data_IF_070402703145
#
_entry.id   IF_070402703145
#
_cell.length_a   1.000
_cell.length_b   1.000
_cell.length_c   1.000
_cell.angle_alpha   90.00
_cell.angle_beta   90.00
_cell.angle_gamma   90.00
#
_symmetry.space_group_name_H-M   'P 1'
#
loop_
_entity.id
_entity.type
_entity.pdbx_description
1 polymer ?
#
# COMPACT_ATOMS: atom_id res chain seq x y z
N UNK A 1 55.08 31.04 -4.75
CA UNK A 1 55.40 29.50 -4.56
C UNK A 1 55.83 28.40 -3.29
N UNK A 2 54.17 28.38 -2.68
CA UNK A 2 54.23 27.23 -1.94
C UNK A 2 53.10 26.37 -2.77
N UNK A 3 53.26 24.79 -2.45
CA UNK A 3 52.52 23.78 -3.20
C UNK A 3 51.47 23.59 -2.46
N UNK A 4 50.17 23.07 -3.77
CA UNK A 4 48.98 22.47 -3.36
C UNK A 4 49.43 20.99 -2.86
N UNK A 5 48.75 20.73 -1.66
CA UNK A 5 48.35 19.31 -1.84
C UNK A 5 47.27 19.09 -1.14
N UNK A 6 46.61 18.50 -2.08
CA UNK A 6 45.25 18.04 -1.76
C UNK A 6 45.19 16.84 -1.61
N UNK A 7 45.24 15.77 -1.25
CA UNK A 7 44.96 14.35 -1.17
C UNK A 7 43.36 14.25 -0.58
N UNK A 8 42.49 13.54 -1.62
CA UNK A 8 41.37 13.30 -1.61
C UNK A 8 41.23 11.91 -0.08
N UNK A 9 40.60 12.38 0.62
CA UNK A 9 39.87 11.61 1.99
C UNK A 9 38.75 11.46 0.79
N UNK A 10 38.86 10.14 0.89
CA UNK A 10 37.97 8.90 0.51
C UNK A 10 36.79 8.60 1.51
N UNK A 11 35.95 9.19 2.10
CA UNK A 11 34.50 8.99 2.86
C UNK A 11 33.52 8.23 2.28
N UNK A 12 33.70 7.42 2.60
CA UNK A 12 32.50 5.91 2.27
C UNK A 12 31.33 6.47 2.61
N UNK A 13 30.41 7.61 1.83
CA UNK A 13 29.45 7.99 2.29
C UNK A 13 28.47 7.02 2.14
N UNK A 14 28.19 5.49 3.31
CA UNK A 14 27.22 4.99 2.90
C UNK A 14 25.87 5.17 3.41
N UNK A 15 25.00 5.76 2.10
CA UNK A 15 23.09 5.96 2.57
C UNK A 15 22.79 4.79 3.53
N UNK A 16 22.17 4.93 4.86
CA UNK A 16 21.54 4.02 5.18
C UNK A 16 20.59 3.89 3.98
N UNK A 17 20.21 2.87 3.49
CA UNK A 17 19.43 1.88 3.08
C UNK A 17 18.19 2.12 3.36
N UNK A 18 16.78 2.71 3.24
CA UNK A 18 15.49 2.14 3.58
C UNK A 18 16.00 0.06 3.33
N UNK A 19 16.07 -0.47 4.47
CA UNK A 19 16.06 -1.70 4.36
C UNK A 19 14.31 -1.54 4.84
N UNK A 20 13.53 -1.85 3.20
CA UNK A 20 12.21 -2.58 3.61
C UNK A 20 12.74 -3.67 4.20
N UNK A 21 11.99 -4.05 5.44
CA UNK A 21 11.61 -5.13 5.92
C UNK A 21 10.66 -6.04 5.16
N UNK A 22 11.35 -6.92 4.38
CA UNK A 22 10.20 -7.63 3.57
C UNK A 22 10.98 -8.94 4.14
N UNK A 23 10.33 -8.95 5.25
CA UNK A 23 10.01 -10.06 6.61
C UNK A 23 10.27 -11.51 5.39
N UNK A 24 11.37 -12.18 5.61
CA UNK A 24 11.31 -13.44 4.85
C UNK A 24 11.45 -14.46 5.36
N UNK A 25 10.06 -15.55 4.93
CA UNK A 25 9.63 -16.51 5.09
C UNK A 25 9.50 -17.22 6.20
N UNK A 26 8.76 -17.30 6.68
CA UNK A 26 8.22 -18.75 7.76
C UNK A 26 6.77 -19.30 8.61
N UNK A 27 5.99 -18.98 7.18
CA UNK A 27 4.40 -20.13 7.68
C UNK A 27 3.73 -19.49 6.23
N UNK A 28 3.93 -20.36 5.54
CA UNK A 28 2.67 -20.69 4.12
C UNK A 28 1.26 -20.71 4.46
N UNK A 29 0.79 -19.93 5.03
CA UNK A 29 -0.24 -19.93 5.29
C UNK A 29 -1.21 -18.02 4.86
N UNK A 30 -1.43 -18.10 3.82
CA UNK A 30 -1.94 -17.40 2.89
C UNK A 30 -3.01 -16.80 3.70
N UNK A 31 -3.13 -15.25 4.08
CA UNK A 31 -4.09 -14.90 4.89
C UNK A 31 -5.39 -14.93 4.29
N UNK A 32 -6.35 -15.12 5.14
CA UNK A 32 -7.85 -15.78 4.80
C UNK A 32 -8.23 -14.83 3.88
N UNK A 33 -8.05 -13.01 4.13
CA UNK A 33 -8.00 -12.25 3.07
C UNK A 33 -7.34 -12.13 1.51
N UNK A 34 -6.01 -12.95 1.68
CA UNK A 34 -5.63 -13.18 0.29
C UNK A 34 -6.38 -14.38 -0.36
N UNK A 35 -6.67 -14.93 0.19
CA UNK A 35 -7.16 -16.05 -0.46
C UNK A 35 -8.45 -15.58 -0.88
N UNK A 36 -9.15 -14.74 -0.34
CA UNK A 36 -11.05 -14.09 -0.45
C UNK A 36 -10.07 -13.05 -2.01
N UNK A 37 -9.13 -12.19 -1.58
CA UNK A 37 -8.31 -11.62 -3.28
C UNK A 37 -8.14 -12.62 -4.19
N UNK A 38 -7.64 -13.56 -4.04
CA UNK A 38 -7.09 -14.67 -5.17
C UNK A 38 -8.36 -14.87 -6.37
N UNK A 39 -9.36 -15.54 -4.67
CA UNK A 39 -10.63 -15.53 -5.44
C UNK A 39 -11.66 -15.05 -6.46
N UNK A 40 -11.34 -13.94 -5.77
CA UNK A 40 -12.63 -12.69 -6.42
C UNK A 40 -11.34 -12.24 -8.05
N UNK A 41 -10.39 -12.25 -7.77
CA UNK A 41 -9.17 -12.09 -9.56
C UNK A 41 -9.81 -13.39 -10.53
N UNK A 42 -9.42 -14.72 -9.61
CA UNK A 42 -10.10 -15.60 -10.71
C UNK A 42 -11.34 -15.81 -11.47
N UNK A 43 -12.25 -15.06 -10.83
CA UNK A 43 -13.49 -14.53 -10.89
C UNK A 43 -13.29 -13.38 -12.19
N UNK A 44 -12.77 -12.72 -11.87
CA UNK A 44 -13.13 -11.20 -12.74
C UNK A 44 -12.16 -11.88 -14.12
N UNK A 45 -11.30 -12.49 -13.77
CA UNK A 45 -10.57 -13.39 -15.28
C UNK A 45 -11.28 -14.18 -16.04
N UNK A 46 -12.42 -15.14 -14.95
CA UNK A 46 -13.45 -15.97 -15.68
C UNK A 46 -14.51 -15.30 -16.65
N UNK A 47 -14.68 -13.87 -15.86
CA UNK A 47 -15.66 -13.22 -16.59
C UNK A 47 -15.23 -12.72 -17.38
N UNK A 48 -13.85 -11.73 -17.22
CA UNK A 48 -13.54 -11.34 -18.77
C UNK A 48 -13.39 -11.91 -20.34
N UNK A 49 -13.06 -13.51 -19.81
CA UNK A 49 -12.77 -14.29 -20.99
C UNK A 49 -13.87 -14.85 -21.63
N UNK A 50 -14.97 -14.97 -20.55
CA UNK A 50 -16.41 -15.20 -20.64
C UNK A 50 -16.93 -13.92 -21.69
N UNK A 51 -16.38 -12.78 -21.57
CA UNK A 51 -17.26 -11.61 -22.32
C UNK A 51 -16.35 -11.53 -23.76
N UNK A 52 -15.36 -12.15 -23.69
CA UNK A 52 -14.83 -12.19 -24.93
C UNK A 52 -14.81 -12.92 -25.70
N UNK A 53 -15.44 -14.45 -25.29
CA UNK A 53 -16.23 -15.54 -26.28
C UNK A 53 -16.92 -15.14 -26.68
N UNK A 54 -18.11 -14.21 -25.92
CA UNK A 54 -19.45 -13.80 -26.15
C UNK A 54 -19.18 -12.67 -27.44
N UNK A 55 -18.18 -12.26 -27.45
CA UNK A 55 -17.75 -11.00 -28.70
C UNK A 55 -17.70 -11.95 -29.55
N UNK A 56 -16.63 -13.03 -29.19
CA UNK A 56 -16.32 -13.94 -30.63
C UNK A 56 -17.35 -14.69 -31.09
N UNK A 57 -18.22 -15.34 -30.59
CA UNK A 57 -19.71 -15.79 -30.76
C UNK A 57 -20.71 -15.23 -31.37
N UNK A 58 -20.65 -13.71 -31.17
CA UNK A 58 -21.49 -12.76 -31.68
C UNK A 58 -20.81 -12.15 -32.53
N UNK A 59 -19.74 -12.33 -33.02
CA UNK A 59 -19.02 -11.63 -34.41
C UNK A 59 -19.07 -12.70 -35.51
N UNK A 60 -19.23 -13.58 -35.46
CA UNK A 60 -19.38 -14.84 -36.38
C UNK A 60 -19.95 -16.38 -35.88
N UNK A 61 -21.58 -15.93 -36.43
CA UNK A 61 -22.25 -17.04 -35.44
C UNK A 61 -22.67 -18.17 -37.03
N UNK A 62 -21.35 -18.92 -36.19
CA UNK A 62 -21.45 -20.39 -37.39
C UNK A 62 -22.71 -21.23 -37.09
N UNK A 63 -23.27 -21.78 -38.26
CA UNK A 63 -24.53 -22.36 -38.23
C UNK A 63 -24.23 -23.77 -37.10
N UNK A 64 -23.58 -24.30 -36.98
CA UNK A 64 -23.10 -25.25 -35.91
C UNK A 64 -23.36 -25.14 -34.12
N UNK A 65 -22.82 -23.41 -34.28
CA UNK A 65 -23.82 -22.80 -33.16
C UNK A 65 -24.80 -22.33 -32.47
N UNK A 66 -25.88 -21.91 -33.39
CA UNK A 66 -27.20 -21.90 -33.65
C UNK A 66 -27.93 -22.68 -32.65
N UNK A 67 -29.07 -22.21 -32.33
CA UNK A 67 -30.11 -23.18 -31.39
C UNK A 67 -30.37 -24.71 -31.97
N UNK A 68 -30.35 -25.48 -31.37
CA UNK A 68 -30.70 -26.86 -31.82
C UNK A 68 -29.06 -27.37 -32.54
N UNK A 69 -28.04 -26.55 -32.67
CA UNK A 69 -26.62 -27.13 -33.45
C UNK A 69 -26.18 -27.55 -32.02
N UNK A 70 -24.65 -27.87 -32.25
CA UNK A 70 -23.72 -28.79 -31.27
C UNK A 70 -22.17 -29.04 -31.65
N UNK A 71 -21.35 -28.79 -30.60
CA UNK A 71 -20.36 -28.53 -30.76
C UNK A 71 -19.65 -30.18 -30.59
N UNK A 72 -19.86 -30.79 -31.95
CA UNK A 72 -19.40 -32.10 -32.46
C UNK A 72 -20.63 -33.27 -31.59
N UNK A 73 -20.09 -33.99 -30.89
CA UNK A 73 -21.23 -35.03 -30.17
C UNK A 73 -21.35 -34.49 -29.03
N UNK A 74 -21.54 -33.24 -28.66
CA UNK A 74 -22.18 -32.54 -27.62
C UNK A 74 -23.46 -32.65 -27.41
N UNK A 75 -24.54 -32.50 -26.53
CA UNK A 75 -25.91 -32.01 -26.19
C UNK A 75 -25.82 -30.77 -26.91
N UNK A 76 -27.18 -30.89 -27.93
CA UNK A 76 -27.46 -29.70 -28.50
C UNK A 76 -27.31 -28.24 -28.06
N UNK A 77 -27.34 -27.03 -27.99
CA UNK A 77 -27.41 -25.73 -27.73
C UNK A 77 -28.98 -25.39 -27.86
N UNK A 78 -29.32 -25.17 -26.27
CA UNK A 78 -30.63 -24.93 -26.47
C UNK A 78 -31.19 -23.60 -27.36
N UNK A 79 -31.82 -23.03 -26.68
CA UNK A 79 -33.05 -21.66 -26.96
C UNK A 79 -32.06 -20.54 -26.67
N UNK A 80 -31.39 -19.84 -28.07
CA UNK A 80 -30.41 -18.96 -28.60
C UNK A 80 -28.63 -19.58 -28.78
N UNK A 81 -28.59 -20.63 -28.68
CA UNK A 81 -27.19 -21.37 -29.40
C UNK A 81 -26.44 -21.27 -28.76
N UNK A 82 -24.86 -21.27 -28.97
CA UNK A 82 -24.25 -21.12 -28.41
C UNK A 82 -24.07 -19.68 -27.63
N UNK A 83 -23.95 -18.55 -28.49
CA UNK A 83 -24.35 -17.14 -27.85
C UNK A 83 -25.15 -17.18 -26.45
N UNK A 84 -26.34 -17.45 -26.79
CA UNK A 84 -27.23 -17.84 -25.44
C UNK A 84 -26.65 -18.31 -24.41
N UNK A 85 -25.83 -19.70 -25.03
CA UNK A 85 -25.54 -20.23 -23.80
C UNK A 85 -24.66 -19.47 -22.46
N UNK A 86 -23.44 -18.72 -23.72
CA UNK A 86 -22.01 -17.69 -22.86
C UNK A 86 -23.16 -16.60 -22.44
N UNK A 87 -23.99 -15.90 -22.64
CA UNK A 87 -24.86 -14.82 -22.06
C UNK A 87 -25.13 -15.40 -20.84
N UNK A 88 -25.97 -16.45 -20.64
CA UNK A 88 -25.82 -17.37 -19.65
C UNK A 88 -24.94 -17.11 -18.42
N UNK A 89 -23.91 -17.80 -18.85
CA UNK A 89 -23.07 -17.92 -18.39
C UNK A 89 -21.75 -16.71 -17.46
N UNK A 90 -22.21 -15.62 -18.34
CA UNK A 90 -21.54 -13.98 -18.12
C UNK A 90 -22.60 -13.98 -16.82
N UNK A 91 -23.83 -14.08 -16.92
CA UNK A 91 -24.73 -13.48 -15.96
C UNK A 91 -24.73 -13.96 -14.86
N UNK A 92 -24.38 -15.29 -14.66
CA UNK A 92 -24.08 -16.32 -13.62
C UNK A 92 -22.66 -15.99 -13.22
N UNK A 93 -21.66 -15.46 -13.65
CA UNK A 93 -20.25 -15.01 -13.13
C UNK A 93 -20.51 -13.79 -12.91
N UNK A 94 -21.32 -13.00 -13.05
CA UNK A 94 -21.24 -11.49 -12.13
C UNK A 94 -22.87 -11.44 -11.08
N UNK A 95 -23.26 -12.79 -10.97
CA UNK A 95 -24.40 -12.75 -9.95
C UNK A 95 -22.98 -13.71 -9.06
N UNK A 96 -22.51 -14.27 -9.11
CA UNK A 96 -21.11 -14.89 -8.10
C UNK A 96 -20.14 -14.50 -7.75
N UNK A 97 -19.83 -13.30 -8.46
CA UNK A 97 -19.32 -11.78 -8.08
C UNK A 97 -19.87 -11.19 -7.03
N UNK A 98 -20.98 -10.78 -7.43
CA UNK A 98 -21.84 -9.91 -6.32
C UNK A 98 -21.81 -10.63 -4.74
N UNK A 99 -22.59 -12.03 -4.93
CA UNK A 99 -22.01 -12.58 -3.44
C UNK A 99 -20.95 -12.90 -3.07
N UNK A 100 -19.68 -13.00 -3.52
CA UNK A 100 -18.02 -12.74 -3.48
C UNK A 100 -18.16 -11.53 -2.90
N UNK A 101 -18.19 -10.24 -3.41
CA UNK A 101 -17.93 -9.04 -2.95
C UNK A 101 -18.85 -8.94 -1.39
N UNK A 102 -20.02 -9.60 -1.44
CA UNK A 102 -21.20 -9.40 -0.20
C UNK A 102 -20.06 -10.36 0.85
N UNK A 103 -19.49 -11.69 0.77
CA UNK A 103 -18.96 -11.96 1.56
C UNK A 103 -17.24 -11.31 1.96
N UNK A 104 -16.75 -10.66 1.14
CA UNK A 104 -15.74 -9.92 1.70
C UNK A 104 -15.88 -9.12 3.18
N UNK A 105 -15.13 -9.03 3.93
CA UNK A 105 -15.04 -7.90 4.86
C UNK A 105 -15.04 -6.92 4.31
N UNK A 106 -15.48 -5.86 5.01
CA UNK A 106 -15.41 -4.16 3.83
C UNK A 106 -14.96 -3.62 4.50
N UNK A 107 -13.81 -3.75 5.36
CA UNK A 107 -12.85 -3.23 5.93
C UNK A 107 -11.51 -2.32 5.13
N UNK A 108 -11.26 -2.29 3.43
CA UNK A 108 -10.78 -1.66 3.04
C UNK A 108 -11.43 -0.45 2.03
N UNK A 109 -10.66 1.00 3.13
CA UNK A 109 -11.53 2.01 2.32
C UNK A 109 -10.64 2.45 1.31
N UNK A 110 -11.24 2.46 0.06
CA UNK A 110 -10.61 2.61 -0.99
C UNK A 110 -10.51 4.09 -1.21
N UNK A 111 -9.49 5.14 -1.43
CA UNK A 111 -9.23 6.49 -1.69
C UNK A 111 -10.25 7.15 -3.11
N UNK A 112 -10.71 7.77 -3.15
CA UNK A 112 -11.61 8.05 -4.32
C UNK A 112 -10.63 8.59 -5.80
N UNK A 113 -9.31 8.95 -4.88
CA UNK A 113 -8.53 9.17 -6.20
C UNK A 113 -8.44 7.99 -6.81
N UNK A 114 -7.74 6.95 -6.47
CA UNK A 114 -7.76 5.21 -6.62
C UNK A 114 -8.33 5.56 -7.94
N UNK A 115 -9.90 5.37 -7.59
CA UNK A 115 -11.08 5.20 -8.22
C UNK A 115 -11.36 5.91 -9.77
N UNK A 116 -10.94 7.26 -9.24
CA UNK A 116 -10.63 8.22 -10.46
C UNK A 116 -9.60 7.79 -11.64
N UNK A 117 -8.22 6.92 -11.05
CA UNK A 117 -6.93 6.84 -11.93
C UNK A 117 -7.54 5.53 -12.80
N UNK A 118 -8.50 4.66 -12.35
CA UNK A 118 -9.11 3.53 -12.93
C UNK A 118 -9.84 3.81 -13.69
N UNK A 119 -11.33 5.23 -13.27
CA UNK A 119 -11.79 5.44 -14.53
C UNK A 119 -11.06 6.46 -15.66
N UNK A 120 -10.17 7.16 -15.46
CA UNK A 120 -9.22 7.50 -16.57
C UNK A 120 -8.51 6.40 -17.45
N UNK A 121 -8.28 5.25 -16.85
CA UNK A 121 -7.56 3.95 -17.16
C UNK A 121 -6.29 4.74 -17.14
N UNK A 122 -6.00 5.12 -15.95
CA UNK A 122 -4.09 5.17 -15.64
C UNK A 122 -4.00 4.58 -14.55
N UNK A 123 -2.44 4.49 -14.03
CA UNK A 123 -2.14 3.63 -13.16
C UNK A 123 -2.44 4.01 -11.87
N UNK A 124 -3.09 3.58 -11.02
CA UNK A 124 -3.03 4.06 -9.79
C UNK A 124 -2.47 4.29 -8.98
N UNK A 125 -1.17 3.16 -8.79
CA UNK A 125 0.21 3.76 -8.26
C UNK A 125 0.48 4.78 -8.43
N UNK A 126 0.26 5.75 -9.78
CA UNK A 126 0.96 6.39 -9.69
C UNK A 126 0.06 7.90 -8.81
N UNK A 127 -0.73 7.38 -8.44
CA UNK A 127 -1.25 8.19 -7.30
C UNK A 127 -1.13 8.04 -5.67
N UNK A 128 -0.42 6.63 -5.74
CA UNK A 128 0.28 5.81 -4.18
C UNK A 128 1.26 6.60 -4.02
N UNK A 129 2.47 6.70 -5.13
CA UNK A 129 3.89 7.41 -5.51
C UNK A 129 3.76 8.54 -4.82
N UNK A 130 2.91 9.52 -5.57
CA UNK A 130 2.93 10.69 -4.92
C UNK A 130 2.27 11.46 -3.81
N UNK A 131 1.58 10.32 -3.44
CA UNK A 131 1.15 9.87 -1.81
C UNK A 131 2.17 9.82 -0.85
N UNK A 132 2.80 8.88 -1.29
CA UNK A 132 3.80 8.78 -0.18
C UNK A 132 5.28 9.59 -0.22
N UNK A 133 5.80 10.25 -1.50
CA UNK A 133 6.29 11.47 -1.95
C UNK A 133 6.07 12.36 -0.76
N UNK A 134 4.89 13.12 -0.92
CA UNK A 134 4.09 14.16 -0.28
C UNK A 134 4.14 13.78 1.08
N UNK A 135 3.73 12.67 1.74
CA UNK A 135 3.60 12.33 3.29
C UNK A 135 5.46 12.39 3.41
N UNK A 136 6.14 11.89 2.87
CA UNK A 136 7.63 11.54 3.35
C UNK A 136 8.22 13.52 3.03
N UNK A 137 7.88 13.83 2.07
CA UNK A 137 8.28 15.35 2.12
C UNK A 137 7.68 16.51 2.92
N UNK A 138 6.45 16.15 3.50
CA UNK A 138 5.90 16.76 4.47
C UNK A 138 6.27 16.36 6.22
N UNK A 139 6.58 15.41 6.18
CA UNK A 139 7.42 14.77 7.38
C UNK A 139 8.78 14.98 7.52
N UNK A 140 9.73 15.54 6.82
CA UNK A 140 10.76 16.32 6.50
C UNK A 140 10.72 17.41 6.58
N UNK A 141 9.60 18.18 6.24
CA UNK A 141 9.52 19.43 6.42
C UNK A 141 9.31 20.02 8.01
N UNK A 142 8.30 18.65 8.40
CA UNK A 142 7.81 19.49 9.91
C UNK A 142 8.65 19.28 10.78
N UNK A 143 9.94 18.15 10.59
CA UNK A 143 10.71 17.94 11.03
C UNK A 143 11.80 19.16 11.42
N UNK A 144 12.08 19.48 10.25
CA UNK A 144 13.08 20.56 10.05
C UNK A 144 12.87 21.90 10.80
N UNK A 145 11.68 22.41 10.63
CA UNK A 145 11.09 23.59 11.29
C UNK A 145 10.96 22.96 12.43
N UNK A 146 10.77 22.19 13.61
CA UNK A 146 10.55 21.82 14.97
C UNK A 146 12.47 22.13 15.07
N UNK A 147 13.16 21.29 14.39
CA UNK A 147 14.66 21.01 14.66
C UNK A 147 14.73 22.36 14.94
N UNK A 148 15.22 23.05 13.90
CA UNK A 148 15.40 24.95 14.02
C UNK A 148 14.58 25.67 14.99
N UNK A 149 13.45 25.61 15.65
CA UNK A 149 12.81 26.30 16.35
C UNK A 149 13.27 25.96 17.90
N UNK A 150 13.99 24.19 17.84
CA UNK A 150 14.80 24.16 19.35
C UNK A 150 16.06 24.94 18.89
N UNK A 151 16.73 24.54 18.23
CA UNK A 151 17.88 25.51 17.81
C UNK A 151 17.75 26.94 18.19
N UNK A 152 17.06 27.60 17.63
CA UNK A 152 16.28 28.88 17.82
C UNK A 152 16.68 29.39 19.76
N UNK A 153 15.22 28.27 20.40
CA UNK A 153 15.17 28.69 21.39
C UNK A 153 16.33 28.42 22.09
N UNK A 154 17.20 27.14 22.31
CA UNK A 154 18.82 27.06 22.83
C UNK A 154 19.62 28.28 22.28
N UNK A 155 19.76 28.71 21.11
CA UNK A 155 20.36 30.06 20.82
C UNK A 155 20.05 31.21 22.04
N UNK A 156 18.44 31.52 22.15
CA UNK A 156 18.15 32.64 22.82
C UNK A 156 18.51 32.61 23.68
N UNK A 157 17.96 31.47 24.69
CA UNK A 157 18.63 30.77 26.08
C UNK A 157 20.20 31.16 26.39
N UNK A 158 21.15 30.86 25.78
CA UNK A 158 22.45 31.34 25.79
C UNK A 158 22.63 32.68 25.40
N UNK A 159 21.97 33.27 24.88
CA UNK A 159 22.65 34.94 24.35
C UNK A 159 21.93 35.33 25.69
N UNK A 160 20.96 34.91 26.27
CA UNK A 160 20.01 35.96 27.61
C UNK A 160 20.75 35.14 28.82
N UNK A 161 21.33 34.17 28.62
CA UNK A 161 21.87 34.10 30.01
C UNK A 161 23.39 34.77 29.78
N UNK A 162 23.95 35.39 28.38
CA UNK A 162 24.87 35.61 28.80
C UNK A 162 25.01 37.27 28.80
N UNK A 163 23.66 37.98 28.74
CA UNK A 163 23.60 39.22 28.78
C UNK A 163 23.25 39.27 30.04
N UNK A 164 22.06 38.40 30.43
CA UNK A 164 21.48 39.05 31.90
C UNK A 164 21.80 37.29 32.84
N UNK A 165 22.77 37.60 33.71
CA UNK A 165 23.48 36.39 34.33
C UNK A 165 22.54 36.03 35.82
N UNK A 166 22.13 36.74 35.92
CA UNK A 166 21.26 37.03 37.37
C UNK A 166 19.78 36.31 37.05
N UNK A 167 19.30 36.21 35.48
CA UNK A 167 18.47 35.18 35.16
C UNK A 167 18.27 33.91 34.26
N UNK A 168 20.01 33.97 34.85
CA UNK A 168 20.56 32.32 34.00
C UNK A 168 19.90 31.06 35.04
N UNK A 169 19.68 31.19 36.05
CA UNK A 169 19.17 29.88 36.76
C UNK A 169 17.73 29.78 36.49
N UNK A 170 16.87 30.55 36.03
CA UNK A 170 15.28 30.10 35.50
C UNK A 170 15.57 29.56 34.13
N UNK A 171 16.54 29.74 32.95
CA UNK A 171 16.78 28.94 31.98
C UNK A 171 17.01 27.57 32.59
N UNK A 172 17.20 26.39 33.09
CA UNK A 172 17.27 25.60 33.20
C UNK A 172 17.49 24.87 31.77
N UNK A 173 18.79 24.38 31.25
CA UNK A 173 18.94 23.63 30.10
C UNK A 173 17.99 22.47 29.75
N UNK A 174 17.30 22.12 28.76
CA UNK A 174 16.59 21.27 28.37
C UNK A 174 17.52 20.51 28.04
N UNK A 175 17.81 18.83 28.87
CA UNK A 175 18.60 18.18 28.59
C UNK A 175 17.34 17.57 27.20
N UNK A 176 18.59 17.21 26.64
CA UNK A 176 17.90 16.48 25.18
C UNK A 176 17.56 15.09 25.66
N UNK A 177 16.08 14.98 26.09
CA UNK A 177 15.23 13.26 26.24
C UNK A 177 15.44 12.84 25.27
N UNK A 178 16.38 12.07 24.75
CA UNK A 178 16.21 11.08 23.94
C UNK A 178 14.87 10.66 23.65
N UNK A 179 13.72 11.03 22.71
CA UNK A 179 12.82 10.26 22.62
C UNK A 179 12.37 9.81 20.98
N UNK A 180 14.04 9.90 20.59
CA UNK A 180 14.02 8.85 19.62
C UNK A 180 14.85 7.07 20.17
N UNK A 181 14.81 6.55 21.22
CA UNK A 181 14.64 5.29 21.38
C UNK A 181 13.67 4.67 20.41
N UNK A 182 14.26 3.63 19.79
CA UNK A 182 13.38 2.42 18.94
C UNK A 182 12.45 1.75 19.65
N UNK A 183 11.20 2.51 19.58
CA UNK A 183 9.86 1.17 19.65
C UNK A 183 10.70 -0.50 19.61
N UNK A 184 10.77 -0.82 20.66
CA UNK A 184 11.69 -2.53 20.63
C UNK A 184 9.98 -2.66 21.37
N UNK A 185 9.63 -4.05 20.54
CA UNK A 185 8.33 -4.86 21.09
C UNK A 185 8.83 -5.84 21.62
N UNK A 186 7.61 -6.06 23.01
CA UNK A 186 6.90 -6.76 24.10
C UNK A 186 8.33 -7.25 24.61
N UNK A 187 8.01 -7.34 26.13
CA UNK A 187 8.63 -8.13 27.26
C UNK A 187 7.21 -8.18 28.56
N UNK A 188 6.11 -9.19 28.65
CA UNK A 188 5.26 -8.77 29.71
C UNK A 188 6.22 -8.99 30.65
N UNK A 189 6.06 -8.49 32.05
CA UNK A 189 6.55 -8.38 33.30
C UNK A 189 5.47 -8.03 34.13
N UNK A 190 4.27 -8.97 34.15
CA UNK A 190 3.43 -9.21 35.40
C UNK A 190 3.57 -8.92 36.97
N UNK A 191 3.24 -7.86 37.43
CA UNK A 191 3.56 -7.24 38.87
C UNK A 191 3.39 -8.67 39.64
N UNK A 192 3.88 -9.92 40.46
CA UNK A 192 3.51 -10.49 41.27
C UNK A 192 3.98 -9.85 42.55
N UNK A 193 3.70 -8.93 43.52
CA UNK A 193 4.20 -8.95 44.77
C UNK A 193 2.83 -8.80 45.79
N UNK A 194 2.91 -10.14 47.30
CA UNK A 194 2.30 -9.37 48.21
C UNK A 194 2.84 -9.50 48.82
N UNK A 195 3.14 -8.25 49.95
CA UNK A 195 3.24 -8.35 51.27
C UNK A 195 2.65 -7.61 52.43
N UNK A 196 2.35 -8.74 53.07
CA UNK A 196 1.69 -8.51 54.63
C UNK A 196 0.15 -8.57 54.68
#
# INVERSE_FOLDING_TARGET
MIPSNISPVNGNHSTPGFHGDTVGTGNDQISPEEQQRSQLEDKLEQLLQTLLEVGICTSDVQENAREGGGAGRGEPFGSGGLVGKKINESINLMAELYDINTSLTPEIPIPMEVIQHIDQGTNPDRWLKSFVERAAHENMYTNGILSNFNAYNTLLETQLAQHFPELSAQFQVPQPTDQNAPITEDTPTGTNNPSV
#
